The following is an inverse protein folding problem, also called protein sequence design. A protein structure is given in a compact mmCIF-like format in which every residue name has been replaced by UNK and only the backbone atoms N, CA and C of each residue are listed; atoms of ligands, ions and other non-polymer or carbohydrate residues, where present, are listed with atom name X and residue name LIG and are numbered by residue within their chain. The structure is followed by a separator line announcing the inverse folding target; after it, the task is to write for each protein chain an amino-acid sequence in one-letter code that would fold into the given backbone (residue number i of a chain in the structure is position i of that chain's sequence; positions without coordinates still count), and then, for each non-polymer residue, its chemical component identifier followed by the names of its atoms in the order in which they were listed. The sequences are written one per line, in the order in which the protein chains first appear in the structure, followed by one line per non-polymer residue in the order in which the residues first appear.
data_IF_067256098794
#
_entry.id   IF_067256098794
#
_cell.length_a   1.000
_cell.length_b   1.000
_cell.length_c   1.000
_cell.angle_alpha   90.00
_cell.angle_beta   90.00
_cell.angle_gamma   90.00
#
_symmetry.space_group_name_H-M   'P 1'
#
loop_
_entity.id
_entity.type
_entity.pdbx_description
1 polymer ?
#
# COMPACT_ATOMS: atom_id res chain seq x y z
N UNK A 1 -24.56 15.45 0.07
CA UNK A 1 -23.76 16.38 -0.21
C UNK A 1 -22.40 16.28 -0.28
N UNK A 2 -21.31 16.09 -1.12
CA UNK A 2 -20.36 15.77 -1.37
C UNK A 2 -19.37 16.44 -0.11
N UNK A 3 -18.53 16.43 0.89
CA UNK A 3 -17.82 16.43 1.56
C UNK A 3 -16.67 17.67 1.00
N UNK A 4 -16.21 17.66 0.04
CA UNK A 4 -15.15 18.04 -0.67
C UNK A 4 -15.33 18.56 -1.62
N UNK A 5 -14.49 20.23 -2.01
CA UNK A 5 -14.78 20.74 -2.88
C UNK A 5 -14.11 19.65 -4.38
N UNK A 6 -15.05 19.92 -5.40
CA UNK A 6 -14.13 19.00 -6.96
C UNK A 6 -12.88 19.64 -6.66
N UNK A 7 -12.20 18.93 -7.52
CA UNK A 7 -10.91 18.46 -7.86
C UNK A 7 -10.09 19.77 -7.65
N UNK A 8 -9.63 20.26 -7.44
CA UNK A 8 -8.53 21.47 -8.06
C UNK A 8 -7.27 20.72 -8.65
N UNK A 9 -7.68 20.74 -10.17
CA UNK A 9 -6.31 20.40 -10.87
C UNK A 9 -4.90 21.35 -10.92
N UNK A 10 -3.89 20.35 -10.61
CA UNK A 10 -2.46 21.30 -10.35
C UNK A 10 -2.40 22.27 -11.04
N UNK A 11 -1.97 23.30 -11.00
CA UNK A 11 -1.46 24.68 -12.03
C UNK A 11 -0.31 23.77 -12.69
N UNK A 12 -0.38 24.23 -13.90
CA UNK A 12 0.65 23.60 -14.53
C UNK A 12 2.32 24.20 -14.19
N UNK A 13 2.60 25.27 -13.62
CA UNK A 13 3.73 25.78 -13.00
C UNK A 13 4.05 24.81 -12.02
N UNK A 14 3.26 24.39 -10.87
CA UNK A 14 3.54 23.08 -9.63
C UNK A 14 3.35 21.89 -9.76
N UNK A 15 2.96 21.59 -11.05
CA UNK A 15 3.35 20.57 -11.63
C UNK A 15 4.10 20.18 -12.42
N UNK A 16 4.87 21.74 -12.99
CA UNK A 16 6.37 21.15 -13.88
C UNK A 16 7.17 20.79 -12.25
N UNK A 17 6.90 21.93 -11.48
CA UNK A 17 8.23 22.30 -10.44
C UNK A 17 7.90 20.76 -9.62
N UNK A 18 6.68 19.69 -9.30
CA UNK A 18 6.43 18.64 -8.74
C UNK A 18 7.08 17.71 -9.37
N UNK A 19 7.05 17.08 -10.90
CA UNK A 19 7.63 16.64 -11.58
C UNK A 19 8.86 16.76 -11.52
N UNK A 20 9.45 17.77 -12.10
CA UNK A 20 11.02 18.12 -11.51
C UNK A 20 11.66 16.53 -10.13
N UNK A 21 10.93 17.75 -9.21
CA UNK A 21 11.03 17.08 -7.48
C UNK A 21 11.30 15.36 -7.60
N UNK A 22 9.95 14.94 -8.29
CA UNK A 22 9.94 13.10 -8.12
C UNK A 22 10.96 12.72 -9.53
N UNK A 23 11.31 13.34 -10.11
CA UNK A 23 12.22 12.89 -11.13
C UNK A 23 13.73 12.34 -10.52
N UNK A 24 13.91 13.76 -9.70
CA UNK A 24 14.71 13.79 -8.67
C UNK A 24 15.29 12.93 -7.99
N UNK A 25 14.08 12.46 -7.07
CA UNK A 25 13.78 11.58 -6.09
C UNK A 25 14.06 9.73 -6.48
N UNK A 26 13.68 9.34 -7.64
CA UNK A 26 13.46 8.39 -8.28
C UNK A 26 14.97 7.96 -8.69
N UNK A 27 15.65 9.26 -9.13
CA UNK A 27 16.96 9.30 -10.20
C UNK A 27 17.87 9.48 -8.79
N UNK A 28 17.59 9.51 -7.21
CA UNK A 28 18.63 9.72 -6.40
C UNK A 28 18.11 8.79 -5.39
N UNK A 29 17.49 7.40 -5.90
CA UNK A 29 16.95 5.68 -5.03
C UNK A 29 18.38 5.06 -5.16
N UNK A 30 18.25 4.50 -4.30
CA UNK A 30 19.91 3.66 -3.99
C UNK A 30 19.50 2.17 -3.80
N UNK A 31 20.35 1.51 -4.43
CA UNK A 31 19.87 -0.18 -4.10
C UNK A 31 18.92 -0.69 -5.56
N UNK A 32 19.01 0.33 -6.30
CA UNK A 32 17.81 0.18 -7.50
C UNK A 32 18.72 -0.25 -9.07
N UNK A 33 18.19 -0.92 -9.39
CA UNK A 33 18.86 -1.45 -11.16
C UNK A 33 18.88 -0.30 -11.97
N UNK A 34 19.56 -0.52 -12.93
CA UNK A 34 19.37 0.36 -14.32
C UNK A 34 17.97 0.26 -15.09
N UNK A 35 17.55 -0.45 -14.44
CA UNK A 35 15.67 -0.31 -15.62
C UNK A 35 14.93 -0.09 -14.20
N UNK A 36 14.68 0.73 -13.21
CA UNK A 36 14.04 0.77 -12.33
C UNK A 36 12.93 2.00 -12.67
N UNK A 37 14.07 3.15 -12.89
CA UNK A 37 13.61 4.53 -13.10
C UNK A 37 12.39 4.18 -14.61
N UNK A 38 12.59 3.40 -15.61
CA UNK A 38 11.43 3.41 -16.53
C UNK A 38 10.60 2.52 -15.64
N UNK A 39 10.71 1.21 -15.24
CA UNK A 39 9.77 0.95 -14.60
C UNK A 39 8.93 1.46 -13.86
N UNK A 40 8.87 2.31 -13.13
CA UNK A 40 8.89 3.42 -12.24
C UNK A 40 7.57 4.08 -13.22
N UNK A 41 7.87 5.01 -14.07
CA UNK A 41 7.69 5.67 -15.26
C UNK A 41 6.62 5.10 -15.68
N UNK A 42 6.63 3.81 -16.12
CA UNK A 42 5.33 3.06 -16.47
C UNK A 42 4.19 2.35 -15.45
N UNK A 43 4.85 2.86 -14.55
CA UNK A 43 3.53 2.19 -13.54
C UNK A 43 2.75 3.60 -12.89
N UNK A 44 3.56 4.55 -12.85
CA UNK A 44 2.92 6.18 -13.49
C UNK A 44 2.20 6.37 -14.46
N UNK A 45 2.18 5.80 -15.36
CA UNK A 45 1.56 6.19 -16.59
C UNK A 45 -0.13 4.73 -16.28
N UNK A 46 0.31 3.78 -15.86
CA UNK A 46 -0.92 3.18 -15.62
C UNK A 46 -1.74 3.83 -14.60
N UNK A 47 -1.09 4.58 -13.63
CA UNK A 47 -1.89 5.02 -12.27
C UNK A 47 -2.98 6.32 -13.11
N UNK A 48 -1.96 7.45 -14.08
CA UNK A 48 -2.28 8.24 -14.82
C UNK A 48 -3.81 7.78 -15.40
N UNK A 49 -4.05 6.89 -16.22
CA UNK A 49 -4.49 6.18 -17.08
C UNK A 49 -5.79 6.32 -16.19
N UNK A 50 -5.87 5.80 -15.14
CA UNK A 50 -7.04 6.00 -13.90
C UNK A 50 -7.55 7.35 -13.61
N UNK A 51 -6.86 8.54 -14.19
CA UNK A 51 -7.17 10.05 -13.72
C UNK A 51 -6.07 10.77 -12.75
N UNK A 52 -6.15 11.85 -12.45
CA UNK A 52 -4.94 12.31 -11.39
C UNK A 52 -3.93 13.49 -12.36
N UNK A 53 -3.32 13.63 -11.60
CA UNK A 53 -2.30 14.84 -12.30
C UNK A 53 -0.86 14.66 -11.91
N UNK A 54 -0.78 13.64 -11.10
CA UNK A 54 0.98 13.29 -10.80
C UNK A 54 0.78 11.90 -9.74
N UNK A 55 2.05 11.35 -9.90
CA UNK A 55 2.33 9.92 -8.95
C UNK A 55 3.28 10.61 -7.88
N UNK A 56 3.20 10.53 -6.60
CA UNK A 56 4.32 10.90 -5.85
C UNK A 56 5.41 9.70 -5.41
N UNK A 57 6.31 9.92 -5.86
CA UNK A 57 7.21 8.64 -5.94
C UNK A 57 7.44 8.55 -4.13
N UNK A 58 7.51 7.41 -3.81
CA UNK A 58 7.14 6.86 -1.99
C UNK A 58 9.19 7.17 -1.35
N UNK A 59 9.53 7.35 -0.52
CA UNK A 59 10.38 7.85 0.23
C UNK A 59 11.67 6.91 -0.01
N UNK A 60 11.39 5.78 -0.16
CA UNK A 60 12.64 4.55 -1.02
C UNK A 60 11.32 3.57 -1.89
N UNK A 61 12.29 3.10 -2.54
CA UNK A 61 11.82 1.92 -4.05
C UNK A 61 10.52 1.43 -3.47
N UNK A 62 10.05 1.69 -4.67
CA UNK A 62 8.60 0.54 -4.15
C UNK A 62 9.05 -0.69 -4.58
N UNK A 63 8.60 -1.61 -3.51
CA UNK A 63 9.49 -2.65 -3.19
C UNK A 63 8.58 -3.96 -4.11
N UNK A 64 7.32 -3.50 -4.32
CA UNK A 64 6.44 -4.48 -4.77
C UNK A 64 6.28 -3.85 -6.54
N UNK A 65 6.95 -2.95 -7.20
CA UNK A 65 6.80 -2.81 -8.42
C UNK A 65 6.95 -3.68 -9.43
N UNK A 66 7.37 -4.32 -9.58
CA UNK A 66 7.25 -5.79 -10.20
C UNK A 66 5.91 -6.51 -10.34
N UNK A 67 5.15 -6.39 -9.12
CA UNK A 67 3.89 -7.19 -8.80
C UNK A 67 2.73 -6.28 -9.52
N UNK A 68 3.40 -4.72 -8.90
CA UNK A 68 1.92 -3.96 -9.64
C UNK A 68 2.02 -4.03 -11.18
N UNK A 69 3.41 -3.58 -11.61
CA UNK A 69 2.89 -3.70 -12.99
C UNK A 69 2.41 -5.09 -13.93
N UNK A 70 2.60 -6.14 -13.53
CA UNK A 70 2.32 -7.30 -13.80
C UNK A 70 0.52 -7.54 -13.65
N UNK A 71 0.01 -7.39 -12.31
CA UNK A 71 -0.93 -7.46 -11.54
C UNK A 71 -1.89 -6.80 -10.90
N UNK A 72 -1.55 -5.19 -10.95
CA UNK A 72 -1.93 -3.98 -10.55
C UNK A 72 -3.29 -4.10 -11.23
N UNK A 73 -4.65 -3.67 -10.27
CA UNK A 73 -6.06 -3.42 -10.65
C UNK A 73 -7.03 -2.25 -9.56
N UNK A 74 -7.65 -1.68 -10.63
CA UNK A 74 -8.48 -0.78 -9.97
C UNK A 74 -9.30 -1.28 -8.71
N UNK A 75 -9.67 -1.10 -7.93
CA UNK A 75 -10.35 -1.42 -6.52
C UNK A 75 -11.62 -0.32 -6.44
N UNK A 76 -12.68 -0.90 -6.24
CA UNK A 76 -13.70 -0.06 -6.15
C UNK A 76 -13.63 0.76 -5.13
N UNK A 77 -14.88 1.91 -4.96
CA UNK A 77 -14.86 2.52 -3.70
C UNK A 77 -15.04 1.96 -2.27
N UNK A 78 -14.18 2.80 -1.18
CA UNK A 78 -14.28 2.17 -0.11
C UNK A 78 -15.39 1.63 0.57
N UNK A 79 -16.20 0.56 0.43
CA UNK A 79 -17.31 0.86 1.27
C UNK A 79 -17.42 0.57 2.70
N UNK A 80 -16.44 0.55 3.24
CA UNK A 80 -16.13 0.73 4.98
C UNK A 80 -14.66 1.73 5.00
N UNK A 81 -15.42 2.64 5.95
CA UNK A 81 -14.00 3.69 6.70
C UNK A 81 -13.92 3.01 7.90
N UNK A 82 -12.53 2.68 8.35
CA UNK A 82 -12.60 2.00 9.45
C UNK A 82 -11.75 2.92 10.20
N UNK A 83 -11.86 4.32 10.69
CA UNK A 83 -10.84 5.17 11.44
C UNK A 83 -9.69 4.67 12.18
N UNK A 84 -8.59 4.85 11.72
CA UNK A 84 -7.35 4.51 12.72
C UNK A 84 -6.41 5.78 12.80
N UNK A 85 -5.07 5.45 13.00
CA UNK A 85 -4.60 6.95 13.16
C UNK A 85 -4.20 7.56 11.65
N UNK A 86 -4.03 8.92 11.96
CA UNK A 86 -3.90 9.67 10.55
C UNK A 86 -2.42 9.56 10.21
N UNK A 87 -2.67 9.53 8.88
CA UNK A 87 -0.95 9.04 7.79
C UNK A 87 0.05 7.32 8.25
N UNK A 88 -0.99 6.50 9.26
CA UNK A 88 -0.92 5.31 9.40
C UNK A 88 -1.36 4.44 8.61
N UNK A 89 -1.83 4.47 7.40
CA UNK A 89 -2.11 3.16 6.80
C UNK A 89 -1.52 2.29 7.01
N UNK A 90 -0.13 1.90 6.53
CA UNK A 90 0.18 0.62 6.59
C UNK A 90 0.48 0.18 7.85
N UNK A 91 0.17 0.81 9.56
CA UNK A 91 0.28 0.12 10.46
C UNK A 91 -0.94 -0.06 10.77
N UNK A 92 -2.03 0.70 10.40
CA UNK A 92 -3.63 0.62 10.91
C UNK A 92 -4.07 -1.03 10.46
N UNK A 93 -3.52 -0.99 8.89
CA UNK A 93 -3.97 -1.96 7.82
C UNK A 93 -3.71 -3.47 8.46
N UNK A 94 -2.07 -3.26 8.94
CA UNK A 94 -1.02 -4.18 9.64
C UNK A 94 -1.84 -4.68 10.86
N UNK A 95 -2.05 -3.79 11.79
CA UNK A 95 -2.67 -4.08 12.86
C UNK A 95 -3.97 -4.83 12.97
N UNK A 96 -4.92 -4.16 11.72
CA UNK A 96 -6.44 -5.05 11.80
C UNK A 96 -6.19 -6.63 11.20
N UNK A 97 -5.01 -6.62 10.53
CA UNK A 97 -4.98 -7.91 9.41
C UNK A 97 -3.92 -8.73 10.98
N UNK A 98 -3.52 -8.32 11.68
CA UNK A 98 -3.02 -9.15 12.55
C UNK A 98 -4.11 -9.87 13.73
N UNK A 99 -5.32 -8.62 13.97
CA UNK A 99 -5.99 -9.14 14.89
C UNK A 99 -7.25 -10.13 14.26
N UNK A 100 -7.01 -10.24 12.94
CA UNK A 100 -8.21 -11.16 12.23
C UNK A 100 -9.32 -9.99 12.06
N UNK A 101 -9.45 -9.00 12.10
CA UNK A 101 -10.09 -7.94 11.30
C UNK A 101 -10.82 -7.55 10.20
N UNK A 102 -9.17 -7.92 8.99
CA UNK A 102 -9.63 -7.96 7.55
C UNK A 102 -9.28 -9.13 7.45
N UNK A 103 -9.29 -9.75 6.29
CA UNK A 103 -9.16 -11.21 5.64
C UNK A 103 -7.74 -11.17 5.00
N UNK A 104 -7.40 -9.86 4.06
CA UNK A 104 -6.67 -9.42 3.25
C UNK A 104 -5.83 -7.86 3.44
N UNK A 105 -4.67 -7.61 3.10
CA UNK A 105 -3.85 -6.94 2.46
C UNK A 105 -3.66 -6.43 1.57
N UNK A 106 -4.56 -5.14 1.29
CA UNK A 106 -4.07 -4.59 -0.35
C UNK A 106 -2.90 -3.49 0.06
N UNK A 107 -2.32 -3.36 -1.10
CA UNK A 107 -1.22 -2.02 -1.18
C UNK A 107 -1.12 -2.12 -2.38
N UNK A 108 -0.36 -0.26 -2.95
CA UNK A 108 -0.64 0.21 -3.92
C UNK A 108 -0.60 1.73 -3.75
N UNK A 109 -1.66 2.15 -4.48
CA UNK A 109 -1.67 3.62 -4.51
C UNK A 109 -3.25 3.87 -4.82
N UNK A 110 -3.59 5.64 -3.89
CA UNK A 110 -4.33 5.56 -3.86
C UNK A 110 -4.39 7.31 -4.58
N UNK A 111 -5.68 7.68 -4.98
CA UNK A 111 -5.73 8.84 -5.37
C UNK A 111 -6.41 9.85 -4.45
N UNK A 112 -5.57 10.77 -4.01
CA UNK A 112 -6.25 11.96 -3.02
C UNK A 112 -6.97 13.25 -4.02
N UNK A 113 -7.65 13.90 -3.07
CA UNK A 113 -8.65 14.77 -3.18
C UNK A 113 -7.95 16.07 -4.18
N UNK A 114 -6.42 15.87 -3.96
CA UNK A 114 -5.20 17.25 -4.42
C UNK A 114 -5.14 16.75 -5.80
N UNK A 115 -5.72 15.32 -6.39
CA UNK A 115 -5.87 14.83 -7.29
C UNK A 115 -3.72 13.98 -7.60
N UNK A 116 -3.59 14.06 -6.41
CA UNK A 116 -2.17 13.18 -6.69
C UNK A 116 -2.08 11.85 -6.19
N UNK A 117 -1.55 10.79 -6.77
CA UNK A 117 -1.41 9.18 -6.39
C UNK A 117 -0.23 9.08 -5.49
N UNK A 118 -0.59 8.45 -3.91
CA UNK A 118 -0.12 8.42 -3.25
C UNK A 118 0.18 6.79 -2.85
N UNK A 119 1.29 6.05 -2.02
CA UNK A 119 1.50 5.04 -1.80
C UNK A 119 0.51 5.17 -0.57
N UNK A 120 -0.17 3.93 -0.72
CA UNK A 120 -1.22 3.35 0.38
C UNK A 120 -1.69 2.06 0.51
N UNK A 121 -2.30 1.77 1.36
CA UNK A 121 -2.47 0.36 1.86
C UNK A 121 -3.75 0.43 2.55
N UNK A 122 -4.81 -0.54 2.14
CA UNK A 122 -5.85 -0.80 3.09
C UNK A 122 -6.36 -2.48 2.97
N UNK A 123 -7.59 -2.57 3.68
CA UNK A 123 -7.64 -4.02 4.01
C UNK A 123 -9.40 -4.32 2.86
N UNK A 124 -8.63 -5.76 2.81
CA UNK A 124 -9.71 -6.47 2.26
C UNK A 124 -10.86 -7.76 3.24
N UNK A 125 -11.75 -7.06 2.99
CA UNK A 125 -13.24 -7.76 3.70
C UNK A 125 -13.22 -9.47 3.21
N UNK A 126 -13.67 -10.50 3.97
CA UNK A 126 -14.32 -12.03 3.30
C UNK A 126 -14.79 -11.77 1.93
N UNK A 127 -15.54 -10.37 2.34
CA UNK A 127 -16.25 -10.58 0.55
C UNK A 127 -15.67 -10.04 -0.25
N UNK A 128 -14.40 -9.42 -0.33
CA UNK A 128 -13.50 -8.51 -1.08
C UNK A 128 -13.89 -7.20 -1.50
N UNK A 129 -14.33 -6.84 -0.79
CA UNK A 129 -14.84 -5.32 -0.42
C UNK A 129 -13.40 -4.58 0.51
N UNK A 130 -13.18 -2.89 -0.30
CA UNK A 130 -11.90 -1.98 0.57
C UNK A 130 -12.47 -1.81 1.31
N UNK A 131 -11.63 -2.11 2.68
CA UNK A 131 -11.76 -0.86 3.51
C UNK A 131 -10.73 -0.34 3.96
N UNK A 132 -11.43 0.93 3.94
CA UNK A 132 -10.38 2.27 3.99
C UNK A 132 -9.85 2.40 5.66
N UNK A 133 -8.97 2.99 6.38
CA UNK A 133 -8.24 3.10 7.58
C UNK A 133 -7.79 4.18 8.04
N UNK A 134 -7.85 5.43 7.14
CA UNK A 134 -7.40 6.59 7.66
C UNK A 134 -8.64 7.45 6.69
N UNK A 135 -8.19 8.31 5.58
CA UNK A 135 -9.11 8.78 4.96
C UNK A 135 -9.74 8.59 3.98
N UNK A 136 -10.98 8.98 3.34
CA UNK A 136 -11.39 8.68 1.74
C UNK A 136 -10.56 9.03 0.50
N UNK A 137 -10.42 8.38 0.10
CA UNK A 137 -9.81 8.56 -1.77
C UNK A 137 -10.63 8.42 -2.85
N UNK A 138 -10.70 8.89 -3.91
CA UNK A 138 -11.09 9.16 -5.04
C UNK A 138 -11.24 7.66 -6.09
N UNK A 139 -9.78 7.06 -6.07
CA UNK A 139 -9.54 5.96 -6.29
C UNK A 139 -8.40 4.70 -5.72
N UNK A 140 -8.14 3.37 -5.91
CA UNK A 140 -7.31 2.43 -5.59
C UNK A 140 -7.29 2.28 -6.18
N UNK A 141 -5.77 1.69 -6.91
CA UNK A 141 -5.03 0.84 -7.59
C UNK A 141 -3.93 0.15 -6.87
N UNK A 142 -3.61 -1.10 -7.08
CA UNK A 142 -2.89 -1.69 -6.81
C UNK A 142 -2.70 -3.59 -6.59
N UNK A 143 -2.62 -3.86 -5.72
CA UNK A 143 -2.48 -5.58 -5.45
C UNK A 143 -3.15 -6.47 -4.02
N UNK A 144 -3.75 -7.29 -3.78
CA UNK A 144 -4.04 -7.90 -2.86
C UNK A 144 -2.56 -8.99 -3.01
N UNK A 145 -2.17 -8.77 -1.15
CA UNK A 145 -1.05 -9.52 -1.09
C UNK A 145 -1.75 -10.83 -0.83
N UNK A 146 -1.11 -12.05 -0.85
CA UNK A 146 -1.42 -13.44 -0.48
C UNK A 146 -1.64 -13.66 0.80
N UNK A 147 -2.49 -14.13 1.39
CA UNK A 147 -2.66 -14.50 2.96
C UNK A 147 -1.32 -14.69 4.00
N UNK A 148 -0.49 -15.42 3.49
CA UNK A 148 0.40 -15.91 4.02
C UNK A 148 1.67 -14.93 4.10
N UNK A 149 2.44 -15.68 3.55
CA UNK A 149 4.33 -15.16 4.00
C UNK A 149 4.29 -13.36 3.74
N UNK A 150 3.45 -13.29 2.51
CA UNK A 150 3.74 -11.54 2.17
C UNK A 150 2.96 -10.71 2.72
N UNK A 151 1.24 -11.33 3.36
CA UNK A 151 1.19 -10.27 4.29
C UNK A 151 1.82 -10.78 5.91
N UNK A 152 2.24 -11.68 6.26
CA UNK A 152 2.99 -11.74 7.36
C UNK A 152 4.28 -11.20 7.26
N UNK A 153 4.60 -11.06 6.40
CA UNK A 153 6.11 -9.83 6.11
C UNK A 153 5.75 -8.44 6.18
N UNK A 154 4.24 -8.30 4.85
CA UNK A 154 4.00 -6.76 5.89
C UNK A 154 3.69 -6.45 6.90
N UNK A 155 2.86 -6.86 7.52
CA UNK A 155 2.37 -7.07 8.67
C UNK A 155 3.32 -6.71 10.19
N UNK A 156 4.76 -7.37 10.09
CA UNK A 156 6.08 -7.58 10.93
C UNK A 156 6.73 -6.37 10.50
N UNK A 157 6.99 -5.74 9.28
CA UNK A 157 7.59 -4.12 9.02
C UNK A 157 6.42 -3.36 9.16
N UNK A 158 4.79 -3.14 9.45
CA UNK A 158 4.34 -2.57 9.54
C UNK A 158 3.50 -2.17 11.12
N UNK A 159 4.08 -3.09 11.86
CA UNK A 159 3.42 -3.40 13.16
C UNK A 159 4.02 -4.02 14.30
N UNK A 160 5.19 -4.40 14.29
CA UNK A 160 5.91 -5.03 14.69
C UNK A 160 5.77 -5.17 16.35
N UNK A 161 5.11 -4.35 16.91
CA UNK A 161 4.96 -4.10 18.68
C UNK A 161 3.66 -4.35 18.65
N UNK A 162 2.73 -4.27 17.82
CA UNK A 162 1.80 -4.69 18.27
C UNK A 162 1.72 -6.21 17.84
N UNK A 163 2.15 -6.80 16.71
CA UNK A 163 2.37 -8.50 16.49
C UNK A 163 2.69 -8.98 18.19
N UNK A 164 4.11 -8.87 18.62
CA UNK A 164 4.44 -9.24 19.80
C UNK A 164 3.33 -9.11 20.80
N UNK A 165 2.78 -8.14 20.91
CA UNK A 165 1.47 -7.76 21.91
C UNK A 165 0.52 -9.30 21.59
N UNK A 166 0.51 -9.25 20.52
CA UNK A 166 -0.98 -10.25 20.21
C UNK A 166 -0.38 -11.97 20.41
N UNK A 167 1.22 -12.20 20.06
CA UNK A 167 1.80 -13.35 20.47
C UNK A 167 2.30 -13.59 21.97
N UNK A 168 1.77 -12.83 22.95
CA UNK A 168 2.44 -12.89 23.85
C UNK A 168 0.71 -13.19 24.53
N UNK A 169 -0.54 -13.20 24.44
CA UNK A 169 -1.68 -13.63 24.61
C UNK A 169 -1.97 -14.75 24.04
N UNK A 170 -1.26 -15.45 23.23
CA UNK A 170 -1.41 -17.35 23.06
C UNK A 170 -2.19 -18.03 22.62
N UNK A 171 -3.56 -16.99 22.02
CA UNK A 171 -4.73 -17.40 21.80
C UNK A 171 -4.71 -17.78 20.16
N UNK A 172 -5.88 -18.56 19.90
CA UNK A 172 -5.54 -19.48 18.77
C UNK A 172 -5.15 -17.98 17.13
N UNK A 173 -5.48 -17.07 17.29
CA UNK A 173 -4.99 -16.14 16.37
C UNK A 173 -3.43 -15.75 16.23
N UNK A 174 -3.14 -15.99 17.67
CA UNK A 174 -1.44 -16.07 17.88
C UNK A 174 -0.80 -17.43 17.35
N UNK A 175 -1.55 -18.19 17.51
CA UNK A 175 -0.50 -19.59 17.11
C UNK A 175 -0.72 -19.55 15.25
N UNK A 176 -1.75 -19.40 14.97
CA UNK A 176 -1.73 -19.06 13.32
C UNK A 176 -0.87 -18.36 12.66
N UNK A 177 -0.61 -17.37 13.65
CA UNK A 177 0.82 -15.89 13.09
C UNK A 177 1.92 -17.12 13.55
N UNK A 178 1.99 -17.36 14.53
CA UNK A 178 3.36 -18.12 14.55
C UNK A 178 3.23 -19.33 13.42
N UNK A 179 2.60 -20.44 13.03
CA UNK A 179 2.39 -21.19 12.30
C UNK A 179 3.08 -20.41 10.82
N UNK A 180 2.55 -19.00 10.76
CA UNK A 180 2.96 -18.15 9.44
C UNK A 180 4.56 -17.51 9.40
N UNK A 181 5.06 -17.48 10.87
CA UNK A 181 6.26 -16.89 10.83
C UNK A 181 7.13 -17.83 10.90
N UNK A 182 7.19 -19.59 11.01
CA UNK A 182 7.97 -20.45 11.10
C UNK A 182 7.54 -20.82 9.49
N UNK A 183 7.09 -21.08 8.73
CA UNK A 183 6.55 -20.67 7.26
C UNK A 183 7.95 -20.06 6.75
N UNK A 184 7.66 -18.82 6.95
CA UNK A 184 8.73 -17.61 6.35
C UNK A 184 10.06 -17.80 6.96
N UNK A 185 10.43 -18.65 8.45
CA UNK A 185 11.87 -18.56 8.07
C UNK A 185 12.53 -19.91 7.95
N UNK A 186 11.47 -20.92 7.33
CA UNK A 186 11.83 -22.20 6.38
C UNK A 186 12.13 -21.88 4.66
N UNK A 187 11.29 -20.91 4.50
CA UNK A 187 11.39 -20.27 2.96
C UNK A 187 12.24 -19.95 2.68
N UNK A 188 12.90 -18.93 3.99
CA UNK A 188 14.03 -18.52 3.53
C UNK A 188 15.47 -19.04 3.98
N UNK A 189 15.28 -20.47 4.21
CA UNK A 189 16.44 -21.23 4.38
C UNK A 189 16.82 -21.91 3.07
N UNK A 190 15.90 -22.05 2.09
CA UNK A 190 15.89 -23.01 0.77
C UNK A 190 16.19 -22.26 -0.30
N UNK A 191 16.49 -21.24 -0.14
CA UNK A 191 16.86 -20.12 -1.47
C UNK A 191 18.27 -19.76 -0.95
N UNK A 192 19.18 -20.38 0.11
CA UNK A 192 20.95 -20.42 0.28
C UNK A 192 21.62 -21.25 -0.21
#
# INVERSE_FOLDING_TARGET
MPLYPLPVALPCDERERLLSLYRDRVDTYVGVDAGYGQRWRSWCATLLSFGGSLVVPPVRPEFDLEELLASGSAFGSAVRCVQGDVGECHRNVAARWIDGAIESIGTGYALSADDLWRQHSWGVDPDGALVETTDERRAYVGIVLPARAPSMQFAGSNAQEHLKTVLRQRGPRAAELISMIRELASSGRSRS
#
